data_IF_534978378904
#
_entry.id   IF_534978378904
#
_cell.length_a   1.000
_cell.length_b   1.000
_cell.length_c   1.000
_cell.angle_alpha   90.00
_cell.angle_beta   90.00
_cell.angle_gamma   90.00
#
_symmetry.space_group_name_H-M   'P 1'
#
loop_
_entity.id
_entity.type
_entity.pdbx_description
1 polymer ?
#
# COMPACT_ATOMS: atom_id res chain seq x y z
N UNK A 1 -3.35 4.21 -48.78
CA UNK A 1 -2.11 5.17 -48.23
C UNK A 1 -2.65 6.45 -47.52
N UNK A 2 -2.78 6.05 -46.71
CA UNK A 2 -3.14 7.21 -45.32
C UNK A 2 -1.63 7.82 -44.71
N UNK A 3 -1.70 8.49 -44.45
CA UNK A 3 0.59 8.99 -43.94
C UNK A 3 -0.18 9.29 -42.60
N UNK A 4 0.83 9.40 -41.85
CA UNK A 4 0.60 9.58 -40.00
C UNK A 4 1.65 10.15 -40.12
N UNK A 5 1.34 11.33 -39.48
CA UNK A 5 2.09 12.88 -38.79
C UNK A 5 2.70 11.58 -37.99
N UNK A 6 4.34 12.21 -37.77
CA UNK A 6 4.85 12.22 -36.60
C UNK A 6 5.31 13.11 -35.79
N UNK A 7 4.64 13.76 -35.07
CA UNK A 7 5.01 14.99 -33.82
C UNK A 7 6.28 14.65 -33.70
N UNK A 8 7.70 14.71 -33.59
CA UNK A 8 8.65 15.10 -33.44
C UNK A 8 8.60 15.84 -32.19
N UNK A 9 9.30 15.74 -30.86
CA UNK A 9 9.35 16.84 -29.88
C UNK A 9 10.78 16.81 -29.49
N UNK A 10 11.28 17.63 -30.06
CA UNK A 10 13.01 18.72 -29.58
C UNK A 10 13.04 19.13 -28.92
N UNK A 11 13.61 19.20 -27.61
CA UNK A 11 14.22 20.19 -26.76
C UNK A 11 13.31 21.07 -25.65
N UNK A 12 14.14 21.05 -24.55
CA UNK A 12 14.61 21.95 -24.20
C UNK A 12 15.64 21.35 -22.64
N UNK A 13 16.57 21.91 -23.06
CA UNK A 13 18.12 21.96 -22.23
C UNK A 13 18.25 23.02 -21.49
N UNK A 14 17.78 23.49 -20.28
CA UNK A 14 17.86 24.02 -19.22
C UNK A 14 19.32 23.75 -18.81
N UNK A 15 20.03 25.08 -18.47
CA UNK A 15 21.67 24.99 -17.64
C UNK A 15 20.96 25.23 -16.29
N UNK A 16 21.77 25.08 -15.11
CA UNK A 16 22.74 26.03 -14.17
C UNK A 16 21.84 27.06 -13.40
N UNK A 17 22.13 26.46 -12.38
CA UNK A 17 22.60 27.08 -11.03
C UNK A 17 22.99 26.64 -9.91
N UNK A 18 24.42 26.69 -9.74
CA UNK A 18 24.53 26.45 -7.91
C UNK A 18 24.99 27.59 -7.33
N UNK A 19 24.21 27.80 -6.34
CA UNK A 19 24.56 28.97 -5.16
C UNK A 19 25.24 28.14 -3.77
N UNK A 20 26.37 28.25 -4.02
CA UNK A 20 27.09 28.32 -2.56
C UNK A 20 26.87 29.38 -1.51
N UNK A 21 26.05 28.33 -0.26
CA UNK A 21 25.63 29.23 1.07
C UNK A 21 26.05 28.64 2.32
N UNK A 22 27.03 28.80 2.88
CA UNK A 22 28.02 27.99 4.18
C UNK A 22 27.03 29.12 5.81
N UNK A 23 26.90 28.27 6.35
CA UNK A 23 26.17 28.72 7.59
C UNK A 23 26.39 27.35 8.82
N UNK A 24 27.74 27.65 9.55
CA UNK A 24 28.07 26.90 10.47
C UNK A 24 27.01 27.41 11.50
N UNK A 25 26.67 26.60 12.55
CA UNK A 25 25.75 26.53 13.43
C UNK A 25 25.54 25.45 14.22
N UNK A 26 27.10 25.40 15.35
CA UNK A 26 26.36 24.67 16.55
C UNK A 26 25.34 24.82 17.57
N UNK A 27 24.25 24.14 17.04
CA UNK A 27 23.48 24.14 18.36
C UNK A 27 23.19 23.16 19.31
N UNK A 28 23.98 22.64 20.43
CA UNK A 28 23.02 21.91 21.55
C UNK A 28 22.02 21.84 21.51
N UNK A 29 21.15 20.64 21.57
CA UNK A 29 19.89 20.82 22.14
C UNK A 29 19.07 19.60 22.17
N UNK A 30 19.43 18.73 23.43
CA UNK A 30 18.81 17.72 24.18
C UNK A 30 17.39 17.45 23.52
N UNK A 31 16.60 17.40 22.70
CA UNK A 31 15.69 16.92 22.65
C UNK A 31 15.47 15.48 22.42
N UNK A 32 14.70 14.69 23.80
CA UNK A 32 14.17 13.34 23.72
C UNK A 32 13.11 13.73 23.25
N UNK A 33 12.37 13.99 21.95
CA UNK A 33 11.38 13.40 21.57
C UNK A 33 11.28 11.85 20.55
N UNK A 34 10.92 11.01 21.48
CA UNK A 34 10.62 9.69 21.55
C UNK A 34 9.08 10.59 20.50
N UNK A 35 9.29 10.65 19.28
CA UNK A 35 8.34 10.95 18.04
C UNK A 35 8.07 9.36 17.68
N UNK A 36 6.69 9.11 18.40
CA UNK A 36 6.25 7.85 18.27
C UNK A 36 5.99 8.50 16.72
N UNK A 37 5.92 7.82 15.52
CA UNK A 37 5.29 7.42 14.37
C UNK A 37 4.15 6.61 14.85
N UNK A 38 2.92 7.52 14.87
CA UNK A 38 1.55 7.38 15.14
C UNK A 38 0.68 6.92 13.69
N UNK A 39 1.37 5.01 13.65
CA UNK A 39 0.24 4.00 12.96
C UNK A 39 -0.81 4.31 13.42
N UNK A 40 -1.88 4.60 13.32
CA UNK A 40 -2.89 4.86 13.09
C UNK A 40 -3.40 3.01 13.22
N UNK A 41 -3.26 3.02 14.23
CA UNK A 41 -4.33 1.49 15.04
C UNK A 41 -5.99 2.52 15.26
N UNK A 42 -5.83 2.37 13.60
CA UNK A 42 -7.69 2.90 13.61
C UNK A 42 -8.62 1.89 14.19
N UNK A 43 -9.31 2.45 15.70
CA UNK A 43 -9.90 2.28 17.01
C UNK A 43 -11.60 1.80 16.01
N UNK A 44 -11.52 0.37 15.87
CA UNK A 44 -12.76 0.25 15.63
C UNK A 44 -12.92 -1.60 16.60
N UNK A 45 -13.89 -1.49 18.09
CA UNK A 45 -13.86 -2.47 18.49
C UNK A 45 -14.61 -4.04 17.98
N UNK A 46 -13.10 -4.70 17.13
CA UNK A 46 -12.85 -5.62 17.10
C UNK A 46 -12.34 -6.74 18.00
N UNK A 47 -12.34 -7.92 18.21
CA UNK A 47 -12.07 -8.93 19.00
C UNK A 47 -10.22 -9.19 19.11
N UNK A 48 -9.69 -8.25 18.54
CA UNK A 48 -8.29 -8.28 17.95
C UNK A 48 -7.77 -7.32 18.21
N UNK A 49 -6.80 -7.27 19.12
CA UNK A 49 -5.41 -6.13 19.79
C UNK A 49 -4.43 -6.84 19.18
N UNK A 50 -3.39 -5.99 18.31
CA UNK A 50 -2.31 -6.21 17.76
C UNK A 50 -1.26 -5.19 18.60
N UNK A 51 -0.51 -6.34 18.89
CA UNK A 51 0.91 -5.85 19.47
C UNK A 51 2.33 -5.83 17.75
N UNK A 52 2.77 -4.82 18.04
CA UNK A 52 3.80 -4.18 17.67
C UNK A 52 5.20 -4.42 18.49
N UNK A 53 6.59 -4.62 18.09
CA UNK A 53 8.07 -5.19 18.22
C UNK A 53 8.90 -4.40 17.49
N UNK A 54 9.41 -2.95 17.60
CA UNK A 54 10.44 -3.29 16.67
C UNK A 54 11.96 -3.78 17.04
N UNK A 55 12.15 -4.45 15.62
CA UNK A 55 13.15 -4.95 15.49
C UNK A 55 14.20 -4.32 14.36
N UNK A 56 15.71 -4.86 14.54
CA UNK A 56 16.58 -4.45 13.69
C UNK A 56 15.96 -5.16 12.42
N UNK A 57 16.42 -4.40 11.22
CA UNK A 57 16.04 -4.43 9.54
C UNK A 57 17.01 -6.20 9.54
N UNK A 58 18.31 -6.91 10.07
CA UNK A 58 18.69 -7.59 10.19
C UNK A 58 18.58 -8.49 11.45
N UNK A 59 17.83 -8.69 11.77
CA UNK A 59 17.53 -9.15 13.17
C UNK A 59 16.82 -10.11 13.17
N UNK A 60 17.45 -11.82 13.17
CA UNK A 60 16.18 -12.80 12.92
C UNK A 60 14.53 -12.14 13.94
N UNK A 61 13.74 -12.37 13.65
CA UNK A 61 12.35 -12.48 14.40
C UNK A 61 11.85 -13.53 14.57
N UNK A 62 10.54 -13.68 15.35
CA UNK A 62 10.62 -14.78 15.82
C UNK A 62 9.84 -16.10 15.22
N UNK A 63 9.92 -15.55 13.67
CA UNK A 63 9.67 -16.37 12.95
C UNK A 63 10.48 -16.99 12.19
N UNK A 64 12.19 -16.69 12.57
CA UNK A 64 12.87 -17.16 12.10
C UNK A 64 13.98 -16.61 10.71
N UNK A 65 12.90 -15.37 10.39
CA UNK A 65 13.99 -14.92 9.63
C UNK A 65 14.13 -13.56 9.71
N UNK A 66 14.99 -12.69 8.86
CA UNK A 66 15.15 -10.50 9.24
C UNK A 66 13.69 -10.26 8.09
N UNK A 67 14.06 -8.87 8.17
CA UNK A 67 13.34 -8.20 6.89
C UNK A 67 14.22 -7.86 5.71
N UNK A 68 15.80 -8.02 6.41
CA UNK A 68 16.81 -8.58 5.23
C UNK A 68 16.58 -9.80 4.46
N UNK A 69 16.23 -10.99 4.94
CA UNK A 69 16.11 -12.22 4.77
C UNK A 69 15.15 -11.94 3.95
N UNK A 70 14.00 -11.45 4.44
CA UNK A 70 12.67 -11.41 2.81
C UNK A 70 12.60 -9.96 2.08
N UNK A 71 13.56 -9.44 2.07
CA UNK A 71 13.62 -8.37 0.88
C UNK A 71 14.21 -8.82 -0.06
N UNK A 72 15.37 -9.39 0.60
CA UNK A 72 16.40 -10.75 -0.49
C UNK A 72 15.78 -11.36 -1.59
N UNK A 73 15.06 -12.39 -0.66
CA UNK A 73 13.87 -13.26 -1.50
C UNK A 73 12.91 -12.68 -2.41
N UNK A 74 13.22 -11.38 -1.58
CA UNK A 74 11.78 -10.72 -3.03
C UNK A 74 12.50 -10.06 -3.69
N UNK A 75 13.67 -9.60 -3.77
CA UNK A 75 14.64 -8.83 -4.51
C UNK A 75 13.78 -9.27 -6.09
N UNK A 76 14.53 -7.85 -6.48
CA UNK A 76 14.35 -7.76 -8.56
C UNK A 76 12.90 -7.42 -9.00
N UNK A 77 13.17 -6.59 -9.81
CA UNK A 77 11.94 -6.39 -10.95
C UNK A 77 11.21 -7.82 -11.30
N UNK A 78 9.95 -7.55 -11.33
CA UNK A 78 8.44 -8.43 -11.56
C UNK A 78 7.78 -7.85 -12.60
N UNK A 79 7.67 -8.30 -13.49
CA UNK A 79 6.47 -7.75 -14.36
C UNK A 79 5.30 -9.17 -14.33
N UNK A 80 3.81 -8.25 -14.85
CA UNK A 80 2.69 -9.10 -15.19
C UNK A 80 1.96 -8.47 -16.24
N UNK A 81 0.83 -9.05 -16.52
CA UNK A 81 0.26 -8.68 -17.43
C UNK A 81 -1.02 -7.52 -16.58
N UNK A 82 -1.03 -6.28 -16.16
CA UNK A 82 -2.07 -5.39 -15.65
C UNK A 82 -3.14 -5.88 -17.05
N UNK A 83 -4.72 -5.48 -16.88
CA UNK A 83 -6.08 -5.77 -17.02
C UNK A 83 -6.59 -4.37 -16.76
N UNK A 84 -6.78 -3.41 -17.38
CA UNK A 84 -7.60 -2.36 -17.04
C UNK A 84 -9.33 -2.54 -17.74
N UNK A 85 -9.69 -2.06 -16.22
CA UNK A 85 -11.47 -2.54 -16.01
C UNK A 85 -12.49 -2.15 -17.19
N UNK A 86 -11.90 -1.19 -17.76
CA UNK A 86 -12.71 -0.39 -18.87
C UNK A 86 -12.04 -0.95 -20.23
N UNK A 87 -10.98 -2.34 -20.25
CA UNK A 87 -10.49 -2.71 -21.39
C UNK A 87 -9.41 -1.94 -21.44
N UNK A 88 -8.65 -3.08 -22.16
CA UNK A 88 -7.08 -3.00 -22.56
C UNK A 88 -5.88 -3.71 -21.45
N UNK A 89 -5.26 -3.39 -21.92
CA UNK A 89 -3.72 -4.18 -20.62
C UNK A 89 -2.35 -3.57 -21.35
N UNK A 90 -2.01 -3.98 -20.07
CA UNK A 90 -0.52 -3.17 -20.19
C UNK A 90 0.73 -4.30 -19.00
N UNK A 91 1.95 -3.82 -19.47
CA UNK A 91 2.52 -4.72 -18.60
C UNK A 91 2.95 -3.55 -17.27
N UNK A 92 2.63 -4.46 -16.50
CA UNK A 92 3.28 -3.73 -15.00
C UNK A 92 4.87 -4.73 -14.31
N UNK A 93 5.06 -3.48 -13.84
CA UNK A 93 6.57 -3.79 -13.56
C UNK A 93 6.81 -3.55 -11.92
N UNK A 94 6.92 -4.14 -10.70
CA UNK A 94 6.96 -3.63 -9.49
C UNK A 94 8.28 -4.26 -8.59
N UNK A 95 8.85 -3.39 -8.03
CA UNK A 95 9.88 -3.75 -7.71
C UNK A 95 10.19 -3.31 -5.86
N UNK A 96 10.44 -4.05 -5.02
CA UNK A 96 10.86 -3.81 -3.37
C UNK A 96 12.32 -2.75 -3.39
N UNK A 97 12.58 -2.06 -2.92
CA UNK A 97 13.45 -1.45 -2.56
C UNK A 97 14.06 -2.13 -1.01
N UNK A 98 15.00 -1.69 -0.33
CA UNK A 98 15.88 -1.67 0.71
C UNK A 98 14.71 -1.58 1.99
N UNK A 99 14.98 -2.42 3.16
CA UNK A 99 13.89 -2.28 4.01
C UNK A 99 14.65 -0.94 5.10
N UNK A 100 13.98 -0.05 5.34
CA UNK A 100 14.14 1.30 6.30
C UNK A 100 13.61 1.06 7.40
N UNK A 101 12.81 -0.04 7.85
CA UNK A 101 12.18 -0.15 9.22
C UNK A 101 12.13 -2.12 9.21
N UNK A 102 11.79 -2.46 10.19
CA UNK A 102 11.09 -3.81 10.66
C UNK A 102 10.10 -3.98 11.74
N UNK A 103 9.37 -4.75 11.93
CA UNK A 103 8.34 -4.41 13.33
C UNK A 103 7.79 -6.21 13.39
N UNK A 104 7.83 -6.35 14.38
CA UNK A 104 7.55 -8.18 14.61
C UNK A 104 5.65 -8.09 15.39
N UNK A 105 5.15 -8.16 14.53
CA UNK A 105 3.41 -8.06 15.31
C UNK A 105 2.77 -9.17 15.71
N UNK A 106 2.30 -9.42 16.54
CA UNK A 106 1.89 -10.36 16.91
C UNK A 106 -0.13 -10.12 17.55
N UNK A 107 -0.98 -10.75 16.92
CA UNK A 107 -2.47 -10.77 17.29
C UNK A 107 -3.01 -11.53 18.38
N UNK A 108 -3.51 -10.64 19.51
CA UNK A 108 -3.65 -11.15 20.82
C UNK A 108 -5.80 -11.51 20.28
N UNK A 109 -6.40 -12.28 20.74
CA UNK A 109 -8.07 -11.66 20.67
C UNK A 109 -7.98 -11.68 21.70
N UNK A 110 -9.05 -10.32 22.33
CA UNK A 110 -10.01 -10.28 23.54
C UNK A 110 -10.58 -11.03 23.83
N UNK A 111 -10.21 -11.02 25.13
CA UNK A 111 -11.02 -12.29 25.74
C UNK A 111 -12.97 -12.19 26.13
N UNK A 112 -12.95 -11.09 25.83
CA UNK A 112 -14.54 -10.01 25.76
C UNK A 112 -15.72 -11.33 24.99
N UNK A 113 -15.35 -12.08 23.98
CA UNK A 113 -16.33 -12.18 23.25
C UNK A 113 -16.30 -13.99 23.66
N UNK A 114 -16.22 -14.56 24.44
CA UNK A 114 -16.51 -15.99 24.39
C UNK A 114 -17.49 -16.31 25.50
N UNK A 115 -18.43 -15.29 25.85
CA UNK A 115 -19.76 -15.56 26.45
C UNK A 115 -21.23 -14.74 25.71
N UNK A 116 -21.32 -15.14 24.24
CA UNK A 116 -22.53 -14.62 24.24
C UNK A 116 -23.19 -15.90 22.85
N UNK A 117 -23.74 -16.89 23.16
CA UNK A 117 -24.34 -17.75 22.86
C UNK A 117 -25.34 -17.20 21.70
N UNK A 118 -25.07 -18.18 20.61
CA UNK A 118 -26.18 -17.59 19.54
C UNK A 118 -25.80 -18.61 18.45
N UNK A 119 -26.12 -19.56 18.14
CA UNK A 119 -25.58 -20.41 16.87
C UNK A 119 -27.00 -19.91 15.74
N UNK A 120 -26.40 -19.54 14.78
CA UNK A 120 -27.16 -19.05 13.41
C UNK A 120 -25.89 -19.71 11.77
N UNK A 121 -26.36 -21.10 11.15
CA UNK A 121 -25.59 -20.54 10.23
C UNK A 121 -25.80 -19.52 9.34
N UNK A 122 -24.54 -19.32 8.62
CA UNK A 122 -23.99 -18.36 7.73
C UNK A 122 -24.57 -18.92 6.34
N UNK A 123 -25.34 -17.79 5.77
CA UNK A 123 -25.98 -17.86 4.31
C UNK A 123 -25.24 -16.78 3.77
N UNK A 124 -23.81 -16.55 3.75
CA UNK A 124 -23.50 -15.49 2.70
C UNK A 124 -21.90 -15.52 2.59
N UNK A 125 -21.58 -15.38 0.88
CA UNK A 125 -20.40 -15.42 0.76
C UNK A 125 -19.19 -14.44 1.40
N UNK A 126 -18.09 -15.18 2.37
CA UNK A 126 -16.91 -14.57 3.43
C UNK A 126 -16.46 -13.13 3.31
N UNK A 127 -17.32 -12.33 3.84
CA UNK A 127 -16.45 -10.55 4.29
C UNK A 127 -15.73 -11.20 5.13
N UNK A 128 -14.04 -11.02 4.21
CA UNK A 128 -12.69 -10.79 4.88
C UNK A 128 -12.55 -10.25 6.14
N UNK A 129 -13.70 -9.11 6.33
CA UNK A 129 -13.72 -9.02 7.90
C UNK A 129 -14.67 -10.04 9.14
N UNK A 130 -15.17 -10.24 8.41
CA UNK A 130 -16.34 -11.52 9.43
C UNK A 130 -15.36 -12.57 9.79
N UNK A 131 -13.88 -12.99 9.78
CA UNK A 131 -13.71 -14.30 10.10
C UNK A 131 -12.76 -13.54 10.65
N UNK A 132 -12.80 -13.64 12.04
CA UNK A 132 -11.88 -13.85 13.36
C UNK A 132 -10.59 -12.78 12.89
N UNK A 133 -9.74 -12.86 14.11
CA UNK A 133 -8.05 -12.30 13.89
C UNK A 133 -7.69 -12.69 12.64
N UNK A 134 -7.03 -12.10 11.39
CA UNK A 134 -6.55 -12.75 10.78
C UNK A 134 -5.61 -13.49 10.97
N UNK A 135 -5.39 -14.99 11.25
CA UNK A 135 -5.11 -15.56 11.48
C UNK A 135 -4.70 -16.16 12.95
N UNK A 136 -4.49 -15.17 13.83
CA UNK A 136 -3.89 -15.14 14.82
C UNK A 136 -2.13 -15.39 14.95
N UNK A 137 -1.79 -15.82 13.49
CA UNK A 137 -0.69 -16.36 13.55
C UNK A 137 0.44 -14.71 13.14
N UNK A 138 1.93 -14.73 14.17
CA UNK A 138 2.47 -13.14 13.92
C UNK A 138 3.31 -13.46 12.81
N UNK A 139 3.37 -11.62 11.93
CA UNK A 139 3.80 -11.26 10.97
C UNK A 139 4.86 -10.80 11.60
N UNK A 140 5.88 -10.31 10.47
CA UNK A 140 6.59 -8.87 10.00
C UNK A 140 6.53 -8.03 8.81
N UNK A 141 6.33 -7.18 9.80
CA UNK A 141 5.64 -6.04 8.97
C UNK A 141 7.34 -5.35 8.36
N UNK A 142 7.72 -4.49 7.04
CA UNK A 142 8.89 -4.67 6.55
C UNK A 142 8.40 -3.13 5.66
N UNK A 143 9.03 -1.95 6.15
CA UNK A 143 8.81 -0.81 5.03
C UNK A 143 9.95 -0.63 4.26
N UNK A 144 9.35 -0.68 2.82
CA UNK A 144 10.00 -0.30 1.98
C UNK A 144 10.04 0.65 0.51
N UNK A 145 10.42 1.57 -0.28
CA UNK A 145 10.10 2.40 -1.03
C UNK A 145 9.53 0.71 -2.23
N UNK A 146 8.16 1.19 -2.37
CA UNK A 146 7.93 0.35 -3.79
C UNK A 146 7.81 0.83 -5.13
N UNK A 147 8.71 0.24 -5.89
CA UNK A 147 8.23 0.98 -7.52
C UNK A 147 7.40 0.30 -7.90
N UNK A 148 6.24 1.30 -8.72
CA UNK A 148 5.49 0.44 -9.44
C UNK A 148 5.19 1.57 -10.83
N UNK A 149 4.86 0.36 -12.13
CA UNK A 149 4.81 1.49 -12.93
C UNK A 149 4.51 0.61 -13.99
N UNK A 150 4.03 1.76 -15.40
CA UNK A 150 3.30 0.55 -16.26
C UNK A 150 3.75 0.74 -17.65
N UNK A 151 3.74 0.32 -18.37
CA UNK A 151 4.68 0.24 -19.87
C UNK A 151 3.67 1.06 -20.77
N UNK A 152 2.86 1.35 -20.31
CA UNK A 152 1.80 2.54 -21.00
C UNK A 152 2.13 4.51 -20.24
N UNK A 153 2.91 4.53 -19.18
CA UNK A 153 2.94 5.23 -18.02
C UNK A 153 2.17 5.78 -17.37
N UNK A 154 1.28 5.25 -17.55
CA UNK A 154 -0.25 5.14 -16.63
C UNK A 154 0.73 5.92 -14.92
N UNK A 155 1.54 4.67 -14.81
CA UNK A 155 2.54 4.83 -13.41
C UNK A 155 3.57 4.64 -13.70
N UNK A 156 4.22 5.51 -13.25
CA UNK A 156 5.75 5.29 -13.18
C UNK A 156 6.38 6.29 -11.49
N UNK A 157 5.89 5.51 -10.42
CA UNK A 157 6.08 5.78 -9.09
C UNK A 157 6.55 4.89 -8.45
N UNK A 158 6.83 5.63 -7.08
CA UNK A 158 7.95 5.39 -6.19
C UNK A 158 6.81 5.58 -4.74
N UNK A 159 6.00 4.46 -3.97
CA UNK A 159 5.62 4.74 -2.62
C UNK A 159 5.96 4.26 -1.15
N UNK A 160 5.90 4.97 -0.58
CA UNK A 160 6.60 4.03 0.74
C UNK A 160 5.12 3.11 1.60
N UNK A 161 5.68 1.68 1.16
CA UNK A 161 4.73 0.93 1.76
C UNK A 161 5.15 -0.10 2.40
N UNK A 162 4.55 -0.65 3.83
CA UNK A 162 4.58 -1.97 4.40
C UNK A 162 4.16 -2.94 4.26
N UNK A 163 4.87 -3.95 3.79
CA UNK A 163 4.99 -5.29 3.36
C UNK A 163 5.16 -6.27 4.57
N UNK A 164 3.66 -7.36 4.56
CA UNK A 164 3.34 -8.13 5.36
C UNK A 164 4.12 -9.66 5.13
N UNK A 165 5.14 -10.02 6.04
CA UNK A 165 5.74 -11.21 5.59
C UNK A 165 5.51 -12.68 6.76
N UNK A 166 4.39 -13.49 6.13
CA UNK A 166 4.39 -14.56 7.28
C UNK A 166 5.24 -15.57 6.94
N UNK A 167 6.00 -15.52 5.82
CA UNK A 167 7.06 -16.72 5.30
C UNK A 167 8.09 -15.91 4.69
N UNK A 168 9.37 -16.40 4.61
CA UNK A 168 10.79 -15.55 4.08
C UNK A 168 10.53 -15.06 2.50
N UNK A 169 9.60 -16.04 1.68
CA UNK A 169 9.51 -15.92 0.63
C UNK A 169 8.62 -14.97 -0.09
N UNK A 170 7.46 -14.60 0.61
CA UNK A 170 6.24 -14.41 0.23
C UNK A 170 6.03 -13.20 1.61
N UNK A 171 5.60 -11.70 0.36
CA UNK A 171 4.81 -10.51 1.10
C UNK A 171 3.60 -10.16 0.17
N UNK A 172 2.42 -9.74 1.57
CA UNK A 172 1.20 -9.01 0.82
C UNK A 172 1.64 -7.99 1.24
N UNK A 173 1.18 -6.13 0.65
CA UNK A 173 0.67 -5.09 1.05
C UNK A 173 -0.69 -5.11 0.43
N UNK A 174 -0.67 -3.76 1.23
CA UNK A 174 -1.71 -3.09 0.92
C UNK A 174 -1.76 -1.08 1.21
N UNK A 175 -1.45 -0.28 0.17
CA UNK A 175 -1.20 0.97 -0.08
C UNK A 175 -2.62 2.15 -0.40
N UNK A 176 -2.68 2.76 0.35
CA UNK A 176 -3.50 3.56 -0.32
C UNK A 176 -3.01 4.69 -0.98
N UNK A 177 -3.27 5.05 -2.54
CA UNK A 177 -2.81 6.21 -3.16
C UNK A 177 -3.58 7.21 -3.91
N UNK A 178 -3.26 8.15 -3.22
CA UNK A 178 -4.21 9.95 -3.70
C UNK A 178 -3.54 10.32 -5.18
N UNK A 179 -5.02 9.90 -6.54
CA UNK A 179 -4.47 10.89 -6.96
C UNK A 179 -3.76 11.78 -7.25
N UNK A 180 -3.35 12.53 -6.47
CA UNK A 180 -2.25 14.15 -6.87
C UNK A 180 -1.05 13.91 -6.66
N UNK A 181 -0.69 12.41 -6.03
CA UNK A 181 0.56 12.17 -6.11
C UNK A 181 0.87 11.15 -7.32
N UNK A 182 0.15 10.69 -7.76
CA UNK A 182 0.68 9.59 -8.88
C UNK A 182 1.31 11.05 -10.19
N UNK A 183 2.56 10.40 -10.49
CA UNK A 183 3.94 10.63 -11.30
C UNK A 183 3.12 10.37 -12.79
N UNK A 184 2.99 9.48 -13.10
CA UNK A 184 2.36 9.21 -14.25
C UNK A 184 0.60 9.58 -14.91
N UNK A 185 0.59 9.47 -16.21
CA UNK A 185 -0.45 9.64 -16.64
C UNK A 185 -2.06 9.06 -16.49
N UNK A 186 -1.85 8.47 -15.73
CA UNK A 186 -3.35 7.78 -15.07
C UNK A 186 -4.33 8.87 -14.92
N UNK A 187 -5.36 8.44 -15.42
CA UNK A 187 -6.64 9.56 -14.99
C UNK A 187 -7.50 8.36 -14.55
N UNK A 188 -8.40 8.78 -13.51
CA UNK A 188 -10.14 8.00 -12.68
C UNK A 188 -10.81 8.23 -13.96
N UNK A 189 -11.19 7.44 -14.65
CA UNK A 189 -12.74 7.80 -15.52
C UNK A 189 -13.69 6.89 -14.72
N UNK A 190 -15.03 7.26 -15.23
CA UNK A 190 -15.92 6.66 -14.69
C UNK A 190 -16.18 7.38 -13.33
N UNK A 191 -16.00 8.50 -13.13
CA UNK A 191 -16.05 9.09 -11.36
C UNK A 191 -16.46 10.61 -12.03
N UNK A 192 -18.11 10.97 -12.42
CA UNK A 192 -17.53 12.60 -12.19
C UNK A 192 -17.26 13.21 -10.99
N UNK A 193 -16.31 14.07 -10.76
CA UNK A 193 -15.33 14.54 -10.01
C UNK A 193 -16.15 15.72 -9.08
N UNK A 194 -17.43 16.14 -9.82
CA UNK A 194 -18.50 17.16 -9.24
C UNK A 194 -19.17 16.14 -8.12
N UNK A 195 -19.36 14.89 -8.23
CA UNK A 195 -20.18 14.02 -7.52
C UNK A 195 -19.85 13.26 -6.32
N UNK A 196 -17.92 13.74 -5.74
CA UNK A 196 -17.24 13.01 -5.43
C UNK A 196 -16.21 14.16 -4.70
N UNK A 197 -16.07 14.09 -3.26
CA UNK A 197 -15.13 14.74 -2.83
C UNK A 197 -13.68 14.78 -2.47
N UNK A 198 -13.10 13.21 -2.36
CA UNK A 198 -11.93 12.25 -2.38
C UNK A 198 -12.52 11.28 -3.26
N UNK A 199 -11.57 10.73 -4.46
CA UNK A 199 -11.20 9.64 -4.79
C UNK A 199 -10.11 8.89 -4.06
N UNK A 200 -9.84 7.69 -3.81
CA UNK A 200 -8.74 7.17 -3.42
C UNK A 200 -8.46 6.14 -3.83
N UNK A 201 -7.16 5.84 -4.77
CA UNK A 201 -6.62 4.30 -5.09
C UNK A 201 -6.32 3.44 -4.36
N UNK A 202 -7.02 2.16 -3.98
CA UNK A 202 -6.25 1.18 -3.46
C UNK A 202 -5.23 0.47 -3.87
N UNK A 203 -4.06 0.28 -3.63
CA UNK A 203 -3.54 -0.83 -4.30
C UNK A 203 -2.75 -1.90 -3.27
N UNK A 204 -2.99 -2.89 -3.91
CA UNK A 204 -2.97 -4.53 -2.72
C UNK A 204 -2.44 -5.44 -3.53
N UNK A 205 -1.61 -6.12 -3.04
CA UNK A 205 -0.48 -7.04 -3.82
C UNK A 205 -0.05 -8.05 -2.94
N UNK A 206 0.37 -8.90 -3.71
CA UNK A 206 1.55 -10.18 -3.00
C UNK A 206 2.69 -10.42 -4.15
N UNK A 207 3.84 -10.26 -3.41
CA UNK A 207 5.26 -10.25 -4.13
C UNK A 207 5.70 -11.49 -3.66
N UNK A 208 5.92 -12.75 -4.69
CA UNK A 208 6.69 -14.32 -4.19
C UNK A 208 7.50 -13.88 -5.26
N UNK A 209 8.89 -14.92 -4.98
CA UNK A 209 10.09 -15.29 -5.51
C UNK A 209 9.86 -14.83 -7.23
N UNK A 210 8.77 -15.32 -7.79
CA UNK A 210 8.74 -15.20 -9.23
C UNK A 210 7.59 -14.64 -9.92
N UNK A 211 6.88 -14.29 -9.15
CA UNK A 211 5.67 -14.18 -9.45
C UNK A 211 4.76 -12.74 -8.64
N UNK A 212 3.98 -11.63 -9.36
CA UNK A 212 3.57 -10.65 -8.18
C UNK A 212 1.94 -10.99 -8.80
N UNK A 213 1.03 -10.74 -7.83
CA UNK A 213 -0.49 -10.45 -8.23
C UNK A 213 -1.10 -9.82 -7.57
N UNK A 214 -1.67 -8.70 -8.20
CA UNK A 214 -2.29 -7.43 -7.21
C UNK A 214 -3.79 -7.05 -7.78
N UNK A 215 -4.14 -6.17 -7.28
CA UNK A 215 -5.33 -5.05 -8.06
C UNK A 215 -5.29 -3.63 -7.41
N UNK A 216 -5.67 -3.06 -8.49
CA UNK A 216 -5.82 -1.39 -7.76
C UNK A 216 -7.27 -1.30 -8.32
N UNK A 217 -8.40 -0.75 -6.88
CA UNK A 217 -9.15 -0.29 -6.67
C UNK A 217 -9.40 0.96 -6.03
N UNK A 218 -10.41 1.60 -6.79
CA UNK A 218 -10.97 3.39 -6.64
C UNK A 218 -11.82 3.16 -5.55
N UNK A 219 -12.05 4.21 -4.13
CA UNK A 219 -12.70 4.27 -3.81
C UNK A 219 -13.03 5.48 -3.71
N UNK A 220 -14.44 5.46 -3.46
CA UNK A 220 -14.85 7.02 -4.04
C UNK A 220 -16.03 7.02 -2.17
N UNK A 221 -15.50 7.71 -1.17
CA UNK A 221 -16.92 8.11 -0.23
C UNK A 221 -18.38 7.90 -0.76
N UNK A 222 -18.88 7.65 0.31
CA UNK A 222 -20.74 7.19 -0.37
C UNK A 222 -21.48 8.46 0.55
N UNK A 223 -21.74 9.78 -0.38
CA UNK A 223 -22.27 10.97 -0.32
C UNK A 223 -21.82 11.68 0.30
N UNK A 224 -21.44 12.98 -0.58
CA UNK A 224 -20.93 14.60 0.30
C UNK A 224 -22.48 14.85 1.16
N UNK A 225 -23.83 14.33 1.10
CA UNK A 225 -24.67 14.99 1.91
C UNK A 225 -25.01 14.12 2.91
N UNK A 226 -24.80 13.25 3.41
CA UNK A 226 -25.03 11.97 4.38
C UNK A 226 -24.82 12.70 5.71
N UNK A 227 -25.44 12.99 6.61
CA UNK A 227 -25.20 13.39 7.55
C UNK A 227 -24.79 12.21 9.02
N UNK A 228 -24.19 11.44 8.62
CA UNK A 228 -23.55 10.25 8.75
C UNK A 228 -22.62 10.34 9.84
N UNK A 229 -22.59 10.51 11.23
CA UNK A 229 -20.88 10.87 11.83
C UNK A 229 -20.75 9.45 12.04
N UNK A 230 -19.69 9.24 11.36
CA UNK A 230 -18.40 8.19 11.31
C UNK A 230 -17.53 8.04 10.58
N UNK A 231 -16.63 7.23 10.37
CA UNK A 231 -15.89 6.66 9.22
C UNK A 231 -16.43 5.64 8.42
N UNK A 232 -17.99 5.91 7.99
CA UNK A 232 -18.12 5.15 6.65
C UNK A 232 -17.68 4.35 6.15
N UNK A 233 -17.34 3.03 6.32
CA UNK A 233 -16.50 2.14 4.89
C UNK A 233 -17.37 1.81 3.67
N UNK A 234 -18.49 2.31 3.99
CA UNK A 234 -19.50 1.86 2.82
C UNK A 234 -19.38 2.89 1.60
N UNK A 235 -18.18 3.38 1.05
CA UNK A 235 -17.71 4.07 0.30
C UNK A 235 -17.48 3.29 -1.45
N UNK A 236 -18.35 3.47 -2.86
CA UNK A 236 -18.11 3.13 -3.37
C UNK A 236 -17.09 2.65 -4.12
N UNK A 237 -17.04 0.98 -4.44
CA UNK A 237 -15.74 0.44 -5.02
C UNK A 237 -15.71 0.51 -6.43
N UNK A 238 -15.00 0.65 -7.05
CA UNK A 238 -14.33 0.74 -8.26
C UNK A 238 -13.30 -0.42 -8.58
N UNK A 239 -13.81 -1.36 -9.25
CA UNK A 239 -12.90 -2.12 -9.68
C UNK A 239 -12.14 -0.98 -11.29
N UNK A 240 -10.37 -0.99 -11.04
CA UNK A 240 -9.51 0.03 -11.51
C UNK A 240 -8.66 -1.15 -12.32
N UNK A 241 -8.07 -1.91 -12.12
CA UNK A 241 -7.26 -3.00 -12.62
C UNK A 241 -6.89 -4.40 -11.51
N UNK A 242 -6.29 -5.09 -12.38
CA UNK A 242 -5.66 -6.39 -11.88
C UNK A 242 -4.71 -7.24 -12.81
N UNK A 243 -3.87 -7.56 -11.62
CA UNK A 243 -2.69 -8.12 -12.16
C UNK A 243 -1.75 -9.41 -11.90
#
# INVERSE_FOLDING_TARGET
MYGGLRLSWRGALMLSAALLGGSDGAGSGTDSRSGALGGQSGGVLGPCTARSEIIGVEDASRLGFSANDVVSAISGARSATLTWAEGGSTTVTVSAGAPLAARFVRFTRSAVEATAGGAGPPDDPVDLRATGCPGGDPLLEIDVPLRFSTEDGAFADSFPVTLRAVRRDAVAYIHVIHPSHIQGSYRISGVDPAEVDDVRLVLFGTIRSRMITGKLQGLAPANPNGTGEGPDTHGRRLDVAEF
#
